data_IF_314525331256
#
_entry.id   IF_314525331256
#
_cell.length_a   1.000
_cell.length_b   1.000
_cell.length_c   1.000
_cell.angle_alpha   90.00
_cell.angle_beta   90.00
_cell.angle_gamma   90.00
#
_symmetry.space_group_name_H-M   'P 1'
#
loop_
_entity.id
_entity.type
_entity.pdbx_description
1 polymer ?
#
# COMPACT_ATOMS: atom_id res chain seq x y z
N UNK A 1 17.46 19.32 -4.62
CA UNK A 1 16.26 18.11 -5.05
C UNK A 1 16.67 16.61 -5.28
N UNK A 2 17.22 15.81 -5.14
CA UNK A 2 17.98 14.59 -4.95
C UNK A 2 17.10 14.33 -3.67
N UNK A 3 17.74 15.38 -2.27
CA UNK A 3 17.45 15.13 -1.30
C UNK A 3 15.94 15.59 -0.57
N UNK A 4 15.71 15.83 -1.25
CA UNK A 4 13.92 16.66 -1.42
C UNK A 4 13.17 15.01 -1.54
N UNK A 5 13.69 14.72 -2.49
CA UNK A 5 12.62 13.07 -2.45
C UNK A 5 12.82 12.27 -2.53
N UNK A 6 14.60 11.76 -1.71
CA UNK A 6 15.05 10.76 -1.19
C UNK A 6 15.17 11.54 0.02
N UNK A 7 14.13 12.29 0.94
CA UNK A 7 14.74 12.72 2.82
C UNK A 7 14.54 11.43 3.11
N UNK A 8 15.17 11.25 4.64
CA UNK A 8 14.78 10.61 5.43
C UNK A 8 13.71 10.10 6.14
N UNK A 9 12.19 10.96 5.43
CA UNK A 9 11.16 10.08 5.94
C UNK A 9 10.42 9.13 5.00
N UNK A 10 11.06 9.55 3.13
CA UNK A 10 10.66 8.14 2.36
C UNK A 10 11.46 7.52 2.81
N UNK A 11 12.73 7.50 2.80
CA UNK A 11 13.60 6.04 3.00
C UNK A 11 12.96 5.57 4.46
N UNK A 12 12.83 5.94 4.85
CA UNK A 12 11.99 5.67 6.46
C UNK A 12 10.85 4.82 6.53
N UNK A 13 9.82 5.20 5.55
CA UNK A 13 8.66 4.85 4.87
C UNK A 13 9.02 3.35 4.27
N UNK A 14 9.62 3.47 3.03
CA UNK A 14 10.42 2.23 2.30
C UNK A 14 10.93 1.40 3.37
N UNK A 15 11.65 1.72 4.21
CA UNK A 15 12.99 0.39 4.96
C UNK A 15 11.60 -0.07 6.16
N UNK A 16 10.31 0.39 5.95
CA UNK A 16 9.75 -0.10 7.46
C UNK A 16 7.96 -0.16 7.10
N UNK A 17 8.28 -1.01 5.76
CA UNK A 17 6.36 -1.44 5.23
C UNK A 17 5.94 -2.65 6.06
N UNK A 18 4.76 -2.32 6.81
CA UNK A 18 3.74 -2.74 7.67
C UNK A 18 3.25 -3.86 6.39
N UNK A 19 2.35 -5.20 7.52
CA UNK A 19 1.62 -6.15 6.86
C UNK A 19 1.75 -6.71 5.98
N UNK A 20 3.27 -6.92 5.21
CA UNK A 20 4.00 -7.72 4.36
C UNK A 20 3.71 -9.24 4.36
N UNK A 21 2.98 -9.72 2.83
CA UNK A 21 2.86 -10.98 2.90
C UNK A 21 1.32 -10.72 2.13
N UNK A 22 0.08 -12.15 2.67
CA UNK A 22 -1.07 -11.93 1.74
C UNK A 22 -1.76 -12.77 3.42
N UNK A 23 -2.85 -12.29 3.42
CA UNK A 23 -3.91 -12.94 4.01
C UNK A 23 -4.62 -14.32 3.44
N UNK A 24 -4.62 -15.33 4.78
CA UNK A 24 -4.50 -16.36 4.28
C UNK A 24 -6.40 -16.51 3.59
N UNK A 25 -7.39 -16.05 4.16
CA UNK A 25 -8.78 -15.80 3.48
C UNK A 25 -9.03 -14.19 3.41
N UNK A 26 -8.26 -13.70 2.15
CA UNK A 26 -9.22 -12.27 1.59
C UNK A 26 -10.47 -12.31 1.56
N UNK A 27 -11.21 -11.12 1.15
CA UNK A 27 -12.65 -11.19 0.91
C UNK A 27 -12.20 -11.05 -0.77
N UNK A 28 -11.12 -10.02 -1.09
CA UNK A 28 -10.76 -9.36 -2.30
C UNK A 28 -9.07 -9.13 -2.50
N UNK A 29 -8.94 -10.05 -3.75
CA UNK A 29 -7.41 -9.29 -4.11
C UNK A 29 -7.05 -8.44 -5.20
N UNK A 30 -6.26 -7.54 -5.53
CA UNK A 30 -6.06 -6.74 -6.28
C UNK A 30 -4.47 -6.73 -6.97
N UNK A 31 -3.58 -6.97 -8.18
CA UNK A 31 -2.57 -6.85 -8.36
C UNK A 31 -2.56 -5.66 -9.77
N UNK A 32 -1.76 -4.56 -9.33
CA UNK A 32 -1.51 -3.78 -10.30
C UNK A 32 0.36 -4.12 -10.88
N UNK A 33 0.63 -3.50 -11.80
CA UNK A 33 1.90 -3.32 -12.44
C UNK A 33 2.35 -2.31 -13.69
N UNK A 34 3.19 -1.82 -13.29
CA UNK A 34 3.67 -0.70 -14.06
C UNK A 34 4.85 -0.96 -15.08
N UNK A 35 4.30 -0.95 -16.16
CA UNK A 35 5.19 -1.14 -17.48
C UNK A 35 6.17 -0.06 -17.57
N UNK A 36 6.15 0.79 -16.88
CA UNK A 36 7.12 1.50 -17.23
C UNK A 36 8.54 0.97 -16.32
N UNK A 37 8.57 0.78 -15.10
CA UNK A 37 9.32 1.20 -14.13
C UNK A 37 9.31 -1.08 -13.70
N UNK A 38 8.77 -1.89 -14.18
CA UNK A 38 8.81 -3.34 -13.98
C UNK A 38 7.99 -3.24 -12.10
N UNK A 39 7.81 -2.26 -11.53
CA UNK A 39 6.86 -2.06 -10.17
C UNK A 39 5.43 -3.40 -10.31
N UNK A 40 5.47 -3.62 -8.97
CA UNK A 40 4.13 -4.66 -8.93
C UNK A 40 3.94 -4.65 -7.50
N UNK A 41 2.93 -4.25 -7.48
CA UNK A 41 1.73 -4.48 -5.84
C UNK A 41 0.94 -5.40 -6.01
N UNK A 42 0.73 -6.19 -5.05
CA UNK A 42 -0.28 -7.06 -4.96
C UNK A 42 -0.68 -6.97 -3.46
N UNK A 43 -2.43 -6.18 -3.17
CA UNK A 43 -3.04 -6.48 -1.88
C UNK A 43 -4.40 -7.41 -1.81
N UNK A 44 -4.42 -7.39 -0.78
CA UNK A 44 -5.52 -8.41 0.25
C UNK A 44 -6.35 -7.74 0.61
N UNK A 45 -7.22 -7.39 0.59
CA UNK A 45 -8.89 -6.88 1.65
C UNK A 45 -9.53 -7.84 2.37
N UNK A 46 -9.69 -7.40 3.58
CA UNK A 46 -11.27 -8.01 4.12
C UNK A 46 -11.62 -6.51 4.37
N UNK A 47 -13.31 -6.68 4.63
CA UNK A 47 -14.45 -5.42 4.53
C UNK A 47 -15.43 -6.20 5.16
N UNK A 48 -16.04 -5.66 6.44
CA UNK A 48 -17.04 -5.02 7.07
C UNK A 48 -17.96 -4.36 6.27
N UNK A 49 -19.16 -4.62 5.39
CA UNK A 49 -19.29 -3.27 5.25
C UNK A 49 -18.54 -2.33 4.25
N UNK A 50 -18.56 -1.31 4.23
CA UNK A 50 -17.81 -0.01 3.60
C UNK A 50 -16.66 0.05 4.89
N UNK A 51 -15.76 -0.40 5.71
CA UNK A 51 -14.96 -0.08 6.26
C UNK A 51 -13.72 -1.18 6.05
N UNK A 52 -12.62 -0.97 5.70
CA UNK A 52 -11.66 -1.87 5.85
C UNK A 52 -10.87 -2.81 7.48
N UNK A 53 -11.09 -4.22 7.52
CA UNK A 53 -10.90 -4.83 9.03
C UNK A 53 -9.86 -5.35 8.55
N UNK A 54 -9.09 -5.63 7.64
CA UNK A 54 -7.63 -6.32 7.14
C UNK A 54 -7.41 -6.08 6.14
N UNK A 55 -6.05 -6.18 6.42
CA UNK A 55 -5.29 -5.86 4.81
C UNK A 55 -3.99 -6.61 5.15
N UNK A 56 -3.23 -7.23 3.76
CA UNK A 56 -2.38 -7.13 3.10
C UNK A 56 -1.48 -7.20 2.06
N UNK A 57 -0.27 -6.96 1.76
CA UNK A 57 0.21 -6.61 0.52
C UNK A 57 1.92 -7.35 0.43
N UNK A 58 2.22 -7.78 -1.01
CA UNK A 58 3.02 -7.50 -1.67
C UNK A 58 3.96 -6.93 -2.68
N UNK A 59 5.11 -6.21 -2.09
CA UNK A 59 5.21 -4.83 -2.76
C UNK A 59 6.55 -5.28 -3.30
N UNK A 60 6.93 -5.38 -4.56
CA UNK A 60 8.41 -4.76 -5.34
C UNK A 60 8.40 -4.14 -6.31
N UNK A 61 8.47 -2.70 -5.23
CA UNK A 61 8.38 -1.51 -6.23
C UNK A 61 10.05 -0.87 -6.08
N UNK A 62 10.25 0.04 -6.33
CA UNK A 62 11.04 0.87 -6.09
C UNK A 62 10.45 1.53 -4.19
N UNK A 63 11.89 2.48 -4.12
CA UNK A 63 11.86 3.67 -2.60
C UNK A 63 10.44 3.83 -2.68
N UNK A 64 9.86 4.95 -3.46
CA UNK A 64 8.71 5.47 -3.73
C UNK A 64 7.77 4.96 -3.57
N UNK A 65 7.57 3.64 -4.55
CA UNK A 65 6.83 2.58 -4.57
C UNK A 65 5.90 1.94 -2.90
N UNK A 66 7.35 1.75 -2.49
CA UNK A 66 7.19 1.09 -1.42
C UNK A 66 7.34 2.05 -0.19
N UNK A 67 7.45 3.60 -0.19
CA UNK A 67 7.19 4.64 1.02
C UNK A 67 5.51 4.73 1.00
N UNK A 68 5.10 4.60 -0.13
CA UNK A 68 3.58 4.84 -0.55
C UNK A 68 2.67 3.55 0.23
N UNK A 69 3.14 2.60 -0.32
CA UNK A 69 2.74 1.20 0.21
C UNK A 69 2.79 1.45 1.45
N UNK A 70 4.03 1.70 2.35
CA UNK A 70 3.90 1.79 3.49
C UNK A 70 3.24 2.55 4.62
N UNK A 71 3.14 3.55 3.56
CA UNK A 71 2.08 4.96 4.25
C UNK A 71 0.37 4.13 4.28
N UNK A 72 -0.22 3.28 3.11
CA UNK A 72 -1.21 3.31 2.81
C UNK A 72 -1.43 1.80 4.15
N UNK A 73 -0.66 0.76 4.15
CA UNK A 73 -0.76 -0.02 5.37
C UNK A 73 -1.11 0.31 6.64
N UNK A 74 -0.06 1.46 7.04
CA UNK A 74 -0.29 1.99 7.90
C UNK A 74 -1.98 2.60 8.80
N UNK A 75 -2.98 3.27 7.32
CA UNK A 75 -4.12 3.87 7.47
C UNK A 75 -5.03 3.25 7.05
N UNK A 76 -4.83 1.96 6.56
CA UNK A 76 -5.90 1.60 5.82
C UNK A 76 -6.97 0.65 6.46
N UNK A 77 -6.43 0.61 7.42
CA UNK A 77 -7.44 -0.85 8.51
C UNK A 77 -8.70 0.56 9.10
N UNK A 78 -9.72 0.44 9.33
CA UNK A 78 -10.59 1.08 9.93
C UNK A 78 -11.08 2.58 8.73
N UNK A 79 -10.35 2.34 7.54
CA UNK A 79 -10.83 3.79 6.87
C UNK A 79 -12.21 3.06 6.04
N UNK A 80 -12.84 4.20 5.08
CA UNK A 80 -14.13 3.94 5.14
C UNK A 80 -13.77 3.43 3.22
N UNK A 81 -14.37 2.71 2.14
CA UNK A 81 -14.24 2.85 0.75
C UNK A 81 -14.13 4.11 0.34
N UNK A 82 -15.16 4.98 0.42
CA UNK A 82 -14.98 6.16 0.16
C UNK A 82 -13.94 7.23 0.46
N UNK A 83 -13.23 7.27 1.52
CA UNK A 83 -11.82 7.95 2.01
C UNK A 83 -11.25 7.21 0.56
N UNK A 84 -10.71 5.94 0.77
CA UNK A 84 -9.96 5.44 0.22
C UNK A 84 -9.73 5.91 -1.59
N UNK A 85 -11.43 6.17 -1.94
CA UNK A 85 -11.53 6.77 -3.59
C UNK A 85 -11.19 8.59 -3.36
N UNK A 86 -11.25 8.92 -2.69
CA UNK A 86 -10.92 10.24 -2.39
C UNK A 86 -9.36 10.60 -2.68
N UNK A 87 -8.58 9.90 -1.68
CA UNK A 87 -7.49 10.02 -1.92
C UNK A 87 -6.66 9.63 -3.09
N UNK A 88 -7.19 8.77 -3.93
CA UNK A 88 -6.71 8.55 -5.45
C UNK A 88 -7.27 9.55 -6.14
N UNK A 89 -7.98 10.33 -6.11
CA UNK A 89 -8.38 11.70 -7.14
C UNK A 89 -7.23 12.73 -6.93
#
# INVERSE_FOLDING_TARGET
MIDDVYNAKILGFAGNIARIGRLDHPDATARAHSKLCGSTVTVDLKMDGDVVTDFAHDVKACALGQASSSIMARNVIGANADELRAVRE
#
